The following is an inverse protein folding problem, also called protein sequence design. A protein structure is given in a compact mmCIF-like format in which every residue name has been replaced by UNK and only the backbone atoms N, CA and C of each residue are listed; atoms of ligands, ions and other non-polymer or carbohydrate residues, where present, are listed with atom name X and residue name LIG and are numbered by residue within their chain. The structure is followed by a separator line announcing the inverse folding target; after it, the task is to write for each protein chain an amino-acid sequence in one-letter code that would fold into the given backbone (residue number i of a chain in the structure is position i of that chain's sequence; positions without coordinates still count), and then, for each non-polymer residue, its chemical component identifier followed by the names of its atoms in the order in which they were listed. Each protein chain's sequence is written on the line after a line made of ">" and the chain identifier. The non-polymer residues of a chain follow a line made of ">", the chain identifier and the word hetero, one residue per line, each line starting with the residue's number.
data_IF_488600559357
#
_entry.id   IF_488600559357
#
_cell.length_a   1.000
_cell.length_b   1.000
_cell.length_c   1.000
_cell.angle_alpha   90.00
_cell.angle_beta   90.00
_cell.angle_gamma   90.00
#
_symmetry.space_group_name_H-M   'P 1'
#
loop_
_entity.id
_entity.type
_entity.pdbx_description
1 polymer ?
#
# COMPACT_ATOMS: atom_id res chain seq x y z
N UNK A 1 13.60 -8.29 24.67
CA UNK A 1 12.25 -8.75 23.52
C UNK A 1 11.02 -7.74 24.90
N UNK A 2 10.10 -7.33 23.35
CA UNK A 2 9.01 -7.00 24.34
C UNK A 2 7.83 -7.99 24.61
N UNK A 3 7.03 -7.79 25.92
CA UNK A 3 6.11 -8.81 26.35
C UNK A 3 5.20 -9.25 25.31
N UNK A 4 4.24 -7.89 24.82
CA UNK A 4 4.07 -7.71 23.55
C UNK A 4 4.11 -9.16 22.46
N UNK A 5 5.23 -9.40 22.47
CA UNK A 5 5.46 -10.08 20.91
C UNK A 5 5.52 -11.43 20.91
N UNK A 6 4.51 -12.18 22.51
CA UNK A 6 4.69 -13.16 22.49
C UNK A 6 3.19 -13.79 22.73
N UNK A 7 2.50 -12.23 22.59
CA UNK A 7 0.91 -12.47 23.44
C UNK A 7 -0.02 -11.70 22.05
N UNK A 8 0.26 -11.71 20.80
CA UNK A 8 -0.59 -10.92 20.21
C UNK A 8 -1.03 -11.72 18.71
N UNK A 9 -2.06 -11.50 18.34
CA UNK A 9 -2.94 -12.44 17.25
C UNK A 9 -3.57 -10.94 16.04
N UNK A 10 -3.81 -11.32 14.92
CA UNK A 10 -4.21 -10.17 14.22
C UNK A 10 -5.43 -11.07 13.58
N UNK A 11 -6.51 -10.14 12.90
CA UNK A 11 -7.36 -10.44 12.06
C UNK A 11 -7.26 -9.50 10.81
N UNK A 12 -7.52 -10.13 9.89
CA UNK A 12 -7.66 -9.94 8.75
C UNK A 12 -8.96 -9.75 7.98
N UNK A 13 -9.42 -8.66 7.52
CA UNK A 13 -10.32 -8.41 6.87
C UNK A 13 -10.43 -8.07 5.63
N UNK A 14 -10.76 -8.34 4.74
CA UNK A 14 -10.94 -8.49 3.14
C UNK A 14 -12.14 -7.17 3.07
N UNK A 15 -11.43 -6.08 2.28
CA UNK A 15 -13.15 -5.11 2.20
C UNK A 15 -13.19 -5.60 0.64
N UNK A 16 -14.66 -5.75 0.35
CA UNK A 16 -14.95 -6.49 -1.15
C UNK A 16 -15.78 -5.55 -1.92
N UNK A 17 -15.51 -4.21 -1.55
CA UNK A 17 -16.20 -2.88 -2.26
C UNK A 17 -15.05 -2.55 -3.23
N UNK A 18 -14.99 -3.15 -4.66
CA UNK A 18 -13.78 -2.29 -5.36
C UNK A 18 -13.97 -0.97 -5.23
N UNK A 19 -14.52 -0.04 -5.11
CA UNK A 19 -14.66 1.27 -5.03
C UNK A 19 -13.63 1.59 -3.93
N UNK A 20 -13.42 0.77 -2.84
CA UNK A 20 -13.05 1.21 -1.57
C UNK A 20 -11.42 2.09 -1.40
N UNK A 21 -11.32 2.53 -0.59
CA UNK A 21 -9.48 3.50 -0.44
C UNK A 21 -8.83 1.99 0.20
N UNK A 22 -9.21 1.31 0.47
CA UNK A 22 -8.09 -0.15 0.91
C UNK A 22 -8.59 -1.34 0.14
N UNK A 23 -7.97 -2.19 0.28
CA UNK A 23 -8.21 -3.76 -0.06
C UNK A 23 -8.25 -4.55 1.29
N UNK A 24 -7.31 -4.09 2.28
CA UNK A 24 -7.32 -5.05 3.41
C UNK A 24 -7.34 -4.03 4.82
N UNK A 25 -8.02 -4.20 5.98
CA UNK A 25 -7.70 -4.16 7.21
C UNK A 25 -7.09 -5.23 8.01
N UNK A 26 -6.44 -4.89 9.08
CA UNK A 26 -5.52 -5.67 9.82
C UNK A 26 -5.75 -5.15 11.30
N UNK A 27 -6.08 -5.95 12.12
CA UNK A 27 -6.45 -5.62 13.45
C UNK A 27 -5.72 -6.47 14.27
N UNK A 28 -4.25 -5.77 14.85
CA UNK A 28 -3.58 -6.65 15.69
C UNK A 28 -3.90 -6.35 17.16
N UNK A 29 -4.02 -7.15 17.87
CA UNK A 29 -4.64 -7.33 19.48
C UNK A 29 -3.54 -7.80 20.18
N UNK A 30 -2.89 -7.05 21.34
CA UNK A 30 -1.85 -7.05 21.86
C UNK A 30 -2.39 -7.77 23.28
N UNK A 31 -3.31 -8.34 23.36
CA UNK A 31 -3.58 -9.00 24.72
C UNK A 31 -4.74 -9.94 24.70
N UNK A 32 -4.59 -10.95 25.47
CA UNK A 32 -5.85 -12.24 25.22
C UNK A 32 -7.57 -11.87 25.06
N UNK A 33 -7.64 -10.78 26.33
CA UNK A 33 -9.02 -10.15 25.59
C UNK A 33 -9.53 -8.90 25.18
N UNK A 34 -8.34 -9.08 23.94
CA UNK A 34 -8.67 -7.74 23.01
C UNK A 34 -9.20 -6.24 23.02
N UNK A 35 -8.39 -5.57 24.67
CA UNK A 35 -8.82 -4.09 24.84
C UNK A 35 -7.79 -3.16 24.64
N UNK A 36 -7.01 -3.85 24.01
CA UNK A 36 -5.90 -3.39 23.17
C UNK A 36 -5.04 -3.52 22.17
N UNK A 37 -5.63 -2.92 20.76
CA UNK A 37 -5.40 -2.75 19.52
C UNK A 37 -5.16 -2.14 18.50
N UNK A 38 -4.19 -2.02 17.15
CA UNK A 38 -4.30 -1.60 16.79
C UNK A 38 -4.42 -1.81 15.39
N UNK A 39 -5.00 -1.03 14.36
CA UNK A 39 -5.62 -1.10 12.87
C UNK A 39 -5.05 -0.13 12.45
N UNK A 40 -4.63 -1.40 11.23
CA UNK A 40 -3.63 -0.38 9.72
C UNK A 40 -4.62 -1.29 8.44
N UNK A 41 -4.73 -0.15 7.84
CA UNK A 41 -5.47 -0.14 6.54
C UNK A 41 -4.60 -0.60 4.94
N UNK A 42 -4.53 -1.24 4.51
CA UNK A 42 -3.55 -1.73 3.38
C UNK A 42 -4.34 -1.40 1.94
N UNK A 43 -3.48 -0.80 1.10
CA UNK A 43 -4.14 -1.22 -0.74
C UNK A 43 -2.71 -2.08 -0.79
N UNK A 44 -3.47 -3.08 -1.90
CA UNK A 44 -2.55 -4.33 -2.28
C UNK A 44 -2.66 -4.01 -4.17
N UNK A 45 -1.48 -3.66 -4.68
CA UNK A 45 -0.93 -4.01 -6.06
C UNK A 45 -0.20 -4.99 -6.05
N UNK A 46 0.01 -5.81 -7.51
CA UNK A 46 0.09 -6.64 -8.49
C UNK A 46 1.13 -6.01 -9.12
N UNK A 47 2.77 -6.50 -9.39
CA UNK A 47 3.02 -6.59 -10.77
C UNK A 47 3.86 -7.45 -11.22
N UNK A 48 3.96 -7.71 -12.41
CA UNK A 48 4.42 -9.08 -13.07
C UNK A 48 5.97 -8.99 -13.53
N UNK A 49 6.93 -7.42 -13.19
CA UNK A 49 8.15 -8.03 -12.75
C UNK A 49 8.73 -8.20 -11.89
N UNK A 50 10.07 -7.96 -11.86
CA UNK A 50 10.87 -8.15 -10.90
C UNK A 50 10.73 -6.72 -9.93
N UNK A 51 11.43 -7.18 -8.80
CA UNK A 51 11.42 -5.64 -7.77
C UNK A 51 12.87 -5.15 -8.05
N UNK A 52 13.66 -5.18 -8.63
CA UNK A 52 14.68 -5.03 -8.94
C UNK A 52 14.73 -4.41 -10.62
N UNK A 53 14.06 -4.53 -11.16
CA UNK A 53 13.29 -3.36 -12.51
C UNK A 53 13.36 -2.43 -12.48
N UNK A 54 12.83 -1.56 -11.37
CA UNK A 54 13.17 0.00 -10.88
C UNK A 54 13.49 0.59 -9.83
N UNK A 55 14.41 1.38 -9.34
CA UNK A 55 14.56 1.82 -8.02
C UNK A 55 13.13 2.48 -7.76
N UNK A 56 11.98 2.38 -7.91
CA UNK A 56 10.58 2.97 -7.19
C UNK A 56 9.33 2.08 -8.00
N UNK A 57 8.85 2.72 -7.25
CA UNK A 57 7.25 1.94 -7.31
C UNK A 57 6.48 3.40 -7.71
N UNK A 58 5.74 3.52 -9.05
CA UNK A 58 5.04 4.90 -8.82
C UNK A 58 3.55 4.30 -9.58
N UNK A 59 2.72 5.18 -8.38
CA UNK A 59 1.30 4.94 -8.47
C UNK A 59 0.61 6.19 -8.42
N UNK A 60 -0.48 5.84 -8.84
CA UNK A 60 -1.86 6.76 -8.93
C UNK A 60 -1.34 7.74 -7.36
N UNK A 61 -1.34 8.76 -8.01
CA UNK A 61 -1.22 10.39 -6.78
C UNK A 61 -2.65 10.12 -6.06
N UNK A 62 -3.78 10.33 -6.71
CA UNK A 62 -4.96 9.95 -5.65
C UNK A 62 -4.92 9.07 -4.78
N UNK A 63 -4.30 7.60 -4.68
CA UNK A 63 -4.56 6.43 -4.54
C UNK A 63 -3.19 7.15 -3.04
N UNK A 64 -2.61 7.73 -3.04
CA UNK A 64 -1.93 8.28 -1.94
C UNK A 64 -2.55 8.85 -1.33
N UNK A 65 -3.11 10.38 -1.85
CA UNK A 65 -4.06 10.94 -1.30
C UNK A 65 -4.87 10.34 -0.37
N UNK A 66 -5.75 9.16 -0.95
CA UNK A 66 -7.02 8.67 -0.33
C UNK A 66 -6.27 7.75 1.03
N UNK A 67 -5.07 7.66 0.90
CA UNK A 67 -4.46 6.82 1.92
C UNK A 67 -4.67 7.74 3.16
N UNK A 68 -3.96 8.82 2.99
CA UNK A 68 -3.24 9.94 3.94
C UNK A 68 -4.74 10.59 4.11
N UNK A 69 -5.15 10.45 3.78
CA UNK A 69 -6.97 11.06 4.43
C UNK A 69 -7.63 10.40 5.40
N UNK A 70 -7.44 8.62 4.86
CA UNK A 70 -7.81 7.66 5.76
C UNK A 70 -7.33 7.53 6.87
N UNK A 71 -5.67 7.45 7.06
CA UNK A 71 -5.32 7.62 8.06
C UNK A 71 -5.28 8.61 9.07
N UNK A 72 -5.49 10.50 8.71
CA UNK A 72 -6.05 11.51 9.09
C UNK A 72 -7.44 11.02 9.86
N UNK A 73 -8.23 10.32 9.46
CA UNK A 73 -9.51 10.55 9.60
C UNK A 73 -9.35 9.34 10.74
N UNK A 74 -9.42 8.33 10.86
CA UNK A 74 -8.74 7.24 11.81
C UNK A 74 -7.63 7.49 12.45
N UNK A 75 -6.88 8.16 12.55
CA UNK A 75 -5.37 8.07 13.09
C UNK A 75 -4.97 6.95 13.05
N UNK A 76 -4.96 5.60 12.17
CA UNK A 76 -4.58 4.63 12.34
C UNK A 76 -3.46 4.66 11.30
N UNK A 77 -2.87 3.69 10.93
CA UNK A 77 -1.71 4.08 9.99
C UNK A 77 -2.12 2.75 8.71
N UNK A 78 -1.61 3.35 7.76
CA UNK A 78 -2.57 3.24 6.19
C UNK A 78 -0.73 2.66 5.34
N UNK A 79 -0.82 1.60 4.45
CA UNK A 79 0.17 1.04 3.77
C UNK A 79 -0.17 0.72 2.59
N UNK A 80 0.67 0.68 1.73
CA UNK A 80 0.54 0.19 0.79
C UNK A 80 1.68 -1.09 -0.07
N UNK A 81 1.29 -1.95 0.06
CA UNK A 81 2.09 -3.11 0.00
C UNK A 81 1.75 -3.32 -1.82
N UNK A 82 3.15 -3.65 -2.13
CA UNK A 82 3.34 -4.05 -3.53
C UNK A 82 3.87 -5.38 -3.80
N UNK A 83 2.74 -6.36 -4.78
CA UNK A 83 3.78 -8.07 -5.18
C UNK A 83 3.98 -8.13 -6.15
N UNK A 84 5.52 -8.44 -6.12
CA UNK A 84 6.35 -8.52 -7.59
C UNK A 84 6.06 -10.21 -7.45
N UNK A 85 5.57 -10.21 -8.84
CA UNK A 85 5.00 -11.52 -9.23
C UNK A 85 6.84 -12.15 -9.83
N UNK A 86 7.48 -11.13 -10.39
CA UNK A 86 8.75 -11.77 -11.12
C UNK A 86 10.09 -12.48 -10.72
N UNK A 87 9.86 -12.06 -9.19
CA UNK A 87 11.08 -12.51 -8.15
C UNK A 87 10.26 -12.99 -7.04
N UNK A 88 9.09 -13.06 -6.44
CA UNK A 88 8.25 -13.31 -5.31
C UNK A 88 8.94 -12.68 -4.62
N UNK A 89 8.39 -11.17 -4.51
CA UNK A 89 8.69 -10.12 -3.59
C UNK A 89 7.65 -9.21 -3.02
N UNK A 90 7.70 -9.00 -2.06
CA UNK A 90 6.47 -8.26 -1.80
C UNK A 90 7.42 -6.74 -0.88
N UNK A 91 6.80 -5.35 -1.79
CA UNK A 91 7.64 -4.01 -0.86
C UNK A 91 6.08 -3.83 -0.19
N UNK A 92 6.51 -3.18 1.30
CA UNK A 92 6.06 -2.41 1.87
C UNK A 92 6.32 -1.04 1.94
N UNK A 93 4.97 -0.17 2.24
CA UNK A 93 5.40 1.49 1.52
C UNK A 93 4.30 1.63 3.53
N UNK A 94 4.85 2.45 4.28
CA UNK A 94 3.92 3.27 5.40
C UNK A 94 3.51 4.32 4.55
N UNK A 95 2.45 4.70 4.59
CA UNK A 95 2.14 5.87 3.67
C UNK A 95 1.89 7.22 5.14
N UNK A 96 3.28 8.24 4.49
CA UNK A 96 2.94 9.30 6.20
C UNK A 96 1.73 10.33 5.39
N UNK A 97 0.73 10.52 6.21
CA UNK A 97 -0.06 11.29 6.31
C UNK A 97 -0.11 12.96 6.45
N UNK A 98 1.37 13.02 6.86
CA UNK A 98 1.62 14.51 7.02
C UNK A 98 2.68 14.74 5.60
N UNK A 99 3.15 14.06 5.17
CA UNK A 99 3.90 14.01 4.13
C UNK A 99 3.45 14.64 2.89
N UNK A 100 4.33 15.36 2.08
CA UNK A 100 3.88 15.99 0.70
C UNK A 100 4.68 15.43 -0.17
N UNK A 101 4.32 13.87 -0.46
CA UNK A 101 4.56 13.39 -1.91
C UNK A 101 4.25 14.01 -3.24
N UNK A 102 5.93 14.08 -3.76
CA UNK A 102 5.83 15.12 -4.82
C UNK A 102 5.15 14.81 -6.08
N UNK A 103 4.38 15.04 -6.51
CA UNK A 103 3.65 14.18 -7.90
C UNK A 103 4.30 14.51 -8.80
N UNK A 104 4.58 13.53 -9.94
CA UNK A 104 5.32 13.13 -11.12
C UNK A 104 4.06 12.81 -12.07
N UNK A 105 3.99 13.76 -13.74
CA UNK A 105 3.33 13.56 -14.13
C UNK A 105 4.02 12.60 -15.48
N UNK A 106 2.88 11.28 -15.81
CA UNK A 106 3.52 10.59 -17.10
C UNK A 106 1.93 10.91 -18.16
N UNK A 107 2.84 10.39 -19.26
CA UNK A 107 1.60 9.77 -19.77
C UNK A 107 1.05 8.25 -19.53
N UNK A 108 -0.63 8.15 -19.37
CA UNK A 108 -1.25 7.24 -18.65
C UNK A 108 -0.75 5.95 -20.13
N UNK A 109 -0.57 5.15 -19.21
CA UNK A 109 -0.44 3.48 -20.16
C UNK A 109 -1.46 3.44 -21.36
N UNK A 110 -0.80 2.80 -22.21
CA UNK A 110 -2.41 3.06 -22.72
C UNK A 110 -3.59 2.09 -23.16
N UNK A 111 -3.11 1.07 -22.80
CA UNK A 111 -4.12 0.14 -22.32
C UNK A 111 -4.76 -0.17 -20.92
N UNK A 112 -4.07 1.23 -19.66
CA UNK A 112 -5.05 1.40 -18.94
C UNK A 112 -6.01 2.37 -18.69
N UNK A 113 -5.71 3.50 -19.82
CA UNK A 113 -6.48 4.73 -19.92
C UNK A 113 -7.38 4.31 -20.79
N UNK A 114 -8.98 5.26 -20.38
CA UNK A 114 -9.55 5.15 -21.82
C UNK A 114 -9.41 6.11 -22.46
N UNK A 115 -9.01 5.27 -23.89
CA UNK A 115 -7.65 5.81 -24.73
C UNK A 115 -8.76 6.07 -25.97
N UNK A 116 -10.11 6.31 -25.91
CA UNK A 116 -11.23 7.45 -26.81
C UNK A 116 -10.30 8.05 -27.52
N UNK A 117 -9.79 9.30 -26.62
CA UNK A 117 -9.11 10.29 -27.36
C UNK A 117 -7.42 10.46 -27.15
N UNK A 118 -6.97 9.11 -26.96
CA UNK A 118 -5.53 9.21 -27.05
C UNK A 118 -4.85 9.17 -25.81
N UNK A 119 -3.55 9.39 -25.58
CA UNK A 119 -2.50 9.24 -24.45
C UNK A 119 -3.41 10.37 -23.61
N UNK A 120 -3.21 10.12 -21.97
CA UNK A 120 -3.93 11.11 -21.28
C UNK A 120 -2.39 10.91 -20.25
N UNK A 121 -2.29 12.29 -19.74
CA UNK A 121 -0.89 12.60 -18.27
C UNK A 121 -1.67 12.23 -16.90
N UNK A 122 -1.14 11.49 -16.53
CA UNK A 122 -2.02 11.16 -15.25
C UNK A 122 -1.10 11.15 -13.66
N UNK A 123 -1.55 12.19 -13.11
CA UNK A 123 -0.31 12.71 -11.68
C UNK A 123 0.05 11.62 -11.29
N UNK A 124 1.18 11.33 -10.93
CA UNK A 124 1.53 10.20 -10.23
C UNK A 124 2.31 10.25 -9.14
N UNK A 125 2.83 8.95 -8.17
CA UNK A 125 3.62 9.11 -6.85
C UNK A 125 4.87 8.12 -7.02
N UNK A 126 6.09 8.58 -7.47
CA UNK A 126 7.32 7.42 -7.26
C UNK A 126 7.85 7.28 -5.47
N UNK A 127 7.63 5.89 -4.81
CA UNK A 127 7.60 5.54 -3.62
C UNK A 127 9.07 5.40 -3.84
N UNK A 128 10.14 5.17 -3.30
CA UNK A 128 11.80 4.85 -3.42
C UNK A 128 11.72 3.76 -3.07
N UNK A 129 12.48 2.07 -3.26
CA UNK A 129 12.25 1.04 -3.08
C UNK A 129 12.93 0.81 -2.06
N UNK A 130 14.07 1.54 -1.79
CA UNK A 130 14.74 2.15 -0.22
C UNK A 130 14.17 2.46 1.13
N UNK A 131 12.63 3.12 0.95
CA UNK A 131 12.21 3.17 1.70
C UNK A 131 11.05 2.14 2.31
N UNK A 132 11.11 1.03 1.68
CA UNK A 132 10.02 -0.36 1.58
C UNK A 132 10.80 -1.07 2.07
N UNK A 133 9.93 -1.96 3.19
CA UNK A 133 10.63 -2.91 3.89
C UNK A 133 10.27 -3.98 2.82
N UNK A 134 11.40 -5.14 2.08
CA UNK A 134 11.22 -5.89 1.59
C UNK A 134 11.24 -7.60 2.47
N UNK A 135 10.50 -8.18 1.75
CA UNK A 135 9.94 -9.25 1.90
C UNK A 135 9.87 -10.49 0.70
N UNK A 136 10.19 -11.45 1.38
CA UNK A 136 10.40 -12.76 0.04
C UNK A 136 9.21 -13.89 0.52
N UNK A 137 8.11 -14.21 -0.20
CA UNK A 137 7.31 -15.36 -0.47
C UNK A 137 7.29 -16.78 -1.21
N UNK A 138 6.84 -17.41 -0.84
CA UNK A 138 6.74 -18.71 -1.55
C UNK A 138 5.38 -19.07 -1.84
N UNK A 139 5.31 -19.71 -2.75
CA UNK A 139 3.68 -20.35 -3.43
C UNK A 139 3.71 -22.04 -2.50
#
# INVERSE_FOLDING_TARGET
>A
KSRYDENYSYEILANLDKYSIYDVMQIKHFNEDYTDTSTSYIEIKTRDISIYEYDDCVIDSYKIHNLQKLSKATNNRCFLCVIYKGDKKIALWEINPRKQYQPITKLANWHTANLADGKKQKEMVALPLKEAKIYSYQN
#
